data_IF_050290111056
#
_entry.id   IF_050290111056
#
_cell.length_a   1.000
_cell.length_b   1.000
_cell.length_c   1.000
_cell.angle_alpha   90.00
_cell.angle_beta   90.00
_cell.angle_gamma   90.00
#
_symmetry.space_group_name_H-M   'P 1'
#
loop_
_entity.id
_entity.type
_entity.pdbx_description
1 polymer ?
#
# COMPACT_ATOMS: atom_id res chain seq x y z
N UNK A 1 2.31 14.95 22.96
CA UNK A 1 0.65 14.87 23.50
C UNK A 1 -0.06 13.86 22.36
N UNK A 2 0.23 12.18 22.45
CA UNK A 2 -0.94 11.31 21.51
C UNK A 2 -1.92 11.83 21.52
N UNK A 3 -3.12 11.81 21.21
CA UNK A 3 -4.51 12.19 21.30
C UNK A 3 -4.80 10.47 21.70
N UNK A 4 -5.77 10.06 22.84
CA UNK A 4 -5.85 9.11 23.22
C UNK A 4 -7.25 8.37 22.77
N UNK A 5 -7.59 9.20 22.77
CA UNK A 5 -9.26 9.03 22.16
C UNK A 5 -9.67 8.22 20.58
N UNK A 6 -8.17 8.18 19.82
CA UNK A 6 -8.59 7.70 18.21
C UNK A 6 -8.53 5.77 18.52
N UNK A 7 -7.89 5.61 19.51
CA UNK A 7 -7.41 3.99 19.77
C UNK A 7 -8.90 3.09 20.20
N UNK A 8 -9.71 3.97 21.35
CA UNK A 8 -10.71 3.46 21.50
C UNK A 8 -12.06 3.26 20.44
N UNK A 9 -11.75 4.69 19.58
CA UNK A 9 -12.83 4.15 18.06
C UNK A 9 -12.42 2.90 17.55
N UNK A 10 -10.83 3.25 17.20
CA UNK A 10 -10.42 1.86 16.14
C UNK A 10 -10.79 0.65 17.25
N UNK A 11 -10.76 0.12 18.26
CA UNK A 11 -10.65 -0.72 18.68
C UNK A 11 -12.14 -1.46 19.16
N UNK A 12 -13.24 -0.29 18.83
CA UNK A 12 -14.79 -0.76 18.68
C UNK A 12 -15.32 -1.42 17.38
N UNK A 13 -14.53 -0.65 16.31
CA UNK A 13 -14.30 -1.09 14.85
C UNK A 13 -14.08 -2.71 14.72
N UNK A 14 -12.78 -3.02 15.43
CA UNK A 14 -12.09 -4.00 15.42
C UNK A 14 -12.85 -5.35 16.31
N UNK A 15 -13.70 -4.64 17.24
CA UNK A 15 -14.42 -6.02 17.84
C UNK A 15 -15.69 -5.99 17.22
N UNK A 16 -16.55 -4.99 16.69
CA UNK A 16 -17.70 -5.41 16.14
C UNK A 16 -17.66 -6.36 14.78
N UNK A 17 -16.27 -6.61 13.98
CA UNK A 17 -15.74 -7.29 12.88
C UNK A 17 -16.46 -8.24 13.00
N UNK A 18 -15.80 -9.51 14.49
CA UNK A 18 -16.40 -10.95 14.50
C UNK A 18 -17.92 -10.92 14.59
N UNK A 19 -18.64 -10.04 15.13
CA UNK A 19 -20.28 -9.65 15.31
C UNK A 19 -20.73 -9.43 14.03
N UNK A 20 -19.79 -8.97 13.46
CA UNK A 20 -20.59 -8.71 12.12
C UNK A 20 -20.40 -10.07 11.07
N UNK A 21 -19.31 -10.49 10.99
CA UNK A 21 -19.02 -11.93 10.32
C UNK A 21 -19.88 -13.08 11.12
N UNK A 22 -20.36 -12.76 12.37
CA UNK A 22 -21.73 -14.01 12.82
C UNK A 22 -22.64 -13.95 12.35
N UNK A 23 -23.10 -12.28 12.32
CA UNK A 23 -24.38 -12.21 11.67
C UNK A 23 -24.58 -12.43 10.33
N UNK A 24 -23.65 -12.06 9.67
CA UNK A 24 -23.88 -12.48 7.97
C UNK A 24 -23.76 -14.07 8.04
N UNK A 25 -23.17 -14.88 8.96
CA UNK A 25 -22.87 -16.48 8.84
C UNK A 25 -24.29 -16.82 9.07
N UNK A 26 -24.91 -16.73 10.19
CA UNK A 26 -26.19 -16.81 10.65
C UNK A 26 -27.15 -15.99 9.97
N UNK A 27 -27.22 -15.37 8.89
CA UNK A 27 -27.96 -14.72 8.07
C UNK A 27 -28.02 -15.22 6.79
N UNK A 28 -26.27 -16.06 6.20
CA UNK A 28 -26.02 -16.79 4.94
C UNK A 28 -26.74 -18.67 5.34
N UNK A 29 -27.16 -18.89 6.74
CA UNK A 29 -27.71 -20.35 7.11
C UNK A 29 -28.96 -19.98 7.54
N UNK A 30 -29.61 -18.92 7.47
CA UNK A 30 -31.05 -18.72 7.53
C UNK A 30 -31.42 -18.91 5.92
N UNK A 31 -30.97 -18.18 5.27
CA UNK A 31 -30.89 -18.00 3.64
C UNK A 31 -31.07 -19.09 3.10
N UNK A 32 -30.22 -19.98 3.33
CA UNK A 32 -30.35 -21.54 2.72
C UNK A 32 -30.76 -22.27 3.21
N UNK A 33 -31.30 -22.07 4.23
CA UNK A 33 -32.14 -22.88 5.11
C UNK A 33 -33.65 -22.82 4.32
N UNK A 34 -33.90 -21.12 4.16
CA UNK A 34 -35.04 -20.83 3.19
C UNK A 34 -35.18 -21.49 2.01
N UNK A 35 -34.17 -21.40 1.68
CA UNK A 35 -34.23 -21.40 0.00
C UNK A 35 -33.90 -23.00 -0.15
N UNK A 36 -33.56 -23.80 0.70
CA UNK A 36 -33.76 -25.63 0.73
C UNK A 36 -35.13 -26.07 0.68
N UNK A 37 -36.45 -24.93 1.68
CA UNK A 37 -37.51 -24.83 1.78
C UNK A 37 -38.05 -24.78 0.14
N UNK A 38 -37.65 -23.50 -0.38
CA UNK A 38 -38.35 -22.83 -1.59
C UNK A 38 -38.22 -23.85 -2.64
N UNK A 39 -36.78 -24.62 -2.83
CA UNK A 39 -36.38 -25.42 -3.87
C UNK A 39 -37.17 -26.40 -4.39
N UNK A 40 -37.83 -26.93 -3.03
CA UNK A 40 -39.29 -28.32 -3.46
C UNK A 40 -40.14 -27.53 -4.21
N UNK A 41 -40.40 -25.85 -3.82
CA UNK A 41 -41.86 -25.49 -4.73
C UNK A 41 -41.71 -24.62 -5.80
N UNK A 42 -40.38 -24.40 -6.27
CA UNK A 42 -39.92 -23.20 -7.48
C UNK A 42 -38.60 -23.20 -8.00
N UNK A 43 -38.41 -23.87 -9.13
CA UNK A 43 -37.49 -24.39 -9.87
C UNK A 43 -36.34 -23.01 -10.21
N UNK A 44 -37.35 -21.98 -10.25
CA UNK A 44 -36.53 -20.45 -10.45
C UNK A 44 -36.32 -19.88 -9.01
N UNK A 45 -36.47 -20.15 -7.91
CA UNK A 45 -36.39 -19.57 -6.42
C UNK A 45 -34.72 -19.74 -6.26
N UNK A 46 -34.14 -20.42 -6.77
CA UNK A 46 -33.11 -20.55 -6.32
C UNK A 46 -31.88 -19.74 -6.98
N UNK A 47 -31.96 -19.59 -8.38
CA UNK A 47 -31.75 -18.37 -9.03
C UNK A 47 -31.80 -17.28 -8.48
N UNK A 48 -33.29 -16.43 -8.57
CA UNK A 48 -33.26 -15.38 -7.99
C UNK A 48 -32.87 -14.96 -6.30
N UNK A 49 -32.90 -15.94 -5.59
CA UNK A 49 -31.71 -16.38 -4.09
C UNK A 49 -29.97 -16.02 -4.32
N UNK A 50 -29.98 -16.44 -5.06
CA UNK A 50 -28.17 -16.40 -5.89
C UNK A 50 -28.08 -15.11 -6.34
N UNK A 51 -28.86 -14.31 -7.58
CA UNK A 51 -28.76 -13.61 -7.93
C UNK A 51 -28.52 -12.10 -6.80
N UNK A 52 -30.07 -12.06 -5.76
CA UNK A 52 -30.23 -11.15 -4.75
C UNK A 52 -28.51 -11.43 -4.08
N UNK A 53 -28.45 -12.33 -3.89
CA UNK A 53 -27.46 -12.49 -2.66
C UNK A 53 -25.86 -11.83 -3.50
N UNK A 54 -26.18 -12.45 -4.50
CA UNK A 54 -24.77 -11.85 -5.57
C UNK A 54 -24.96 -10.14 -5.64
N UNK A 55 -26.22 -9.38 -5.98
CA UNK A 55 -26.24 -7.93 -5.93
C UNK A 55 -26.09 -7.01 -4.50
N UNK A 56 -26.52 -8.11 -3.46
CA UNK A 56 -26.39 -7.42 -2.01
C UNK A 56 -24.83 -7.68 -1.58
N UNK A 57 -23.92 -8.38 -2.52
CA UNK A 57 -22.53 -8.16 -1.69
C UNK A 57 -21.86 -7.29 -3.19
N UNK A 58 -22.10 -7.53 -3.93
CA UNK A 58 -21.89 -5.98 -5.41
C UNK A 58 -22.41 -4.69 -4.78
N UNK A 59 -23.19 -3.95 -3.84
CA UNK A 59 -23.77 -3.33 -3.49
C UNK A 59 -22.88 -2.52 -2.12
N UNK A 60 -22.72 -4.13 -1.38
CA UNK A 60 -22.09 -3.62 0.16
C UNK A 60 -20.30 -3.55 -0.21
N UNK A 61 -19.99 -4.08 -1.23
CA UNK A 61 -18.64 -3.68 -1.37
C UNK A 61 -18.66 -2.10 -2.22
N UNK A 62 -19.59 -1.80 -3.40
CA UNK A 62 -19.62 -0.60 -4.00
C UNK A 62 -19.94 0.39 -2.80
N UNK A 63 -20.36 0.60 -1.71
CA UNK A 63 -20.63 1.02 -0.90
C UNK A 63 -20.02 1.42 0.30
N UNK A 64 -19.22 -0.21 0.07
CA UNK A 64 -17.26 0.04 1.71
C UNK A 64 -16.66 1.39 0.31
N UNK A 65 -16.39 0.81 -0.57
CA UNK A 65 -15.61 1.50 -1.70
C UNK A 65 -15.94 2.99 -1.91
N UNK A 66 -17.33 3.59 -1.91
CA UNK A 66 -17.70 4.44 -1.83
C UNK A 66 -17.46 5.19 -0.77
N UNK A 67 -17.75 4.52 0.54
CA UNK A 67 -17.57 4.96 2.20
C UNK A 67 -16.16 5.29 2.39
N UNK A 68 -15.31 4.54 1.51
CA UNK A 68 -13.48 5.00 1.63
C UNK A 68 -13.53 5.74 0.68
N UNK A 69 -13.90 6.19 -0.49
CA UNK A 69 -13.98 7.21 -1.21
C UNK A 69 -14.51 8.98 -0.53
N UNK A 70 -15.17 8.48 0.59
CA UNK A 70 -15.94 9.78 0.75
C UNK A 70 -14.87 10.48 1.64
N UNK A 71 -14.42 11.71 1.08
CA UNK A 71 -13.91 13.23 1.21
C UNK A 71 -12.90 13.42 2.90
N UNK A 72 -11.90 12.90 1.91
CA UNK A 72 -11.00 13.50 2.91
C UNK A 72 -11.15 14.46 3.46
N UNK A 73 -11.78 14.94 4.40
CA UNK A 73 -11.42 16.23 5.63
C UNK A 73 -10.39 17.45 4.62
N UNK A 74 -10.89 18.72 4.50
CA UNK A 74 -9.79 19.39 4.40
C UNK A 74 -8.44 19.34 4.99
N UNK A 75 -8.88 19.15 6.45
CA UNK A 75 -7.98 18.76 8.09
C UNK A 75 -7.43 17.16 7.65
N UNK A 76 -8.07 16.25 7.38
CA UNK A 76 -6.90 15.18 6.68
C UNK A 76 -6.27 15.37 5.44
N UNK A 77 -6.88 16.04 4.73
CA UNK A 77 -5.97 16.59 3.52
C UNK A 77 -4.49 17.30 3.77
N UNK A 78 -4.72 18.22 4.64
CA UNK A 78 -3.64 18.94 5.15
C UNK A 78 -2.42 18.55 6.19
N UNK A 79 -3.11 17.52 7.10
CA UNK A 79 -2.34 16.66 8.07
C UNK A 79 -1.66 15.18 6.50
N UNK A 80 -2.33 14.53 5.80
CA UNK A 80 -1.54 14.02 4.55
C UNK A 80 -0.25 14.60 3.98
N UNK A 81 -0.90 15.66 3.61
CA UNK A 81 0.33 16.36 2.49
C UNK A 81 1.71 17.20 3.64
N UNK A 82 1.16 17.76 4.44
CA UNK A 82 2.35 17.70 6.04
C UNK A 82 3.12 16.79 6.03
N UNK A 83 2.44 15.41 6.64
CA UNK A 83 3.31 13.94 6.64
C UNK A 83 4.08 13.53 5.36
N UNK A 84 3.27 13.81 3.90
CA UNK A 84 3.91 13.85 2.67
C UNK A 84 5.74 14.62 2.70
N UNK A 85 5.00 15.85 2.87
CA UNK A 85 6.34 17.01 2.88
C UNK A 85 7.42 16.68 4.44
N UNK A 86 7.35 16.29 5.78
CA UNK A 86 7.81 15.94 5.90
C UNK A 86 8.80 14.82 5.71
N UNK A 87 8.54 13.83 5.28
CA UNK A 87 9.00 12.52 4.83
C UNK A 87 9.96 12.41 3.87
N UNK A 88 9.23 13.35 2.71
CA UNK A 88 10.23 13.99 1.22
C UNK A 88 11.39 14.63 1.84
N UNK A 89 11.23 15.63 2.85
CA UNK A 89 12.42 16.41 3.56
C UNK A 89 13.20 15.67 4.51
N UNK A 90 12.96 14.38 4.71
CA UNK A 90 13.72 13.55 5.45
C UNK A 90 14.62 12.47 4.16
N UNK A 91 14.10 12.10 3.41
CA UNK A 91 14.55 10.97 2.11
C UNK A 91 15.18 11.88 1.13
N UNK A 92 14.83 12.49 0.57
CA UNK A 92 15.03 13.54 0.02
C UNK A 92 16.48 13.96 0.20
N UNK A 93 17.28 13.16 0.32
CA UNK A 93 18.68 13.88 0.93
C UNK A 93 19.78 13.37 -0.29
N UNK A 94 21.60 12.92 0.61
CA UNK A 94 22.36 12.38 -0.50
C UNK A 94 22.20 11.25 0.40
N UNK A 95 22.12 10.05 -1.00
CA UNK A 95 21.74 8.84 -0.87
C UNK A 95 22.69 8.27 0.84
N UNK A 96 24.26 8.93 0.83
CA UNK A 96 24.48 8.21 2.27
C UNK A 96 23.83 8.95 3.24
N UNK A 97 23.12 10.02 3.35
CA UNK A 97 22.56 10.45 4.12
C UNK A 97 21.67 10.05 4.60
N UNK A 98 20.65 8.92 3.49
CA UNK A 98 19.55 8.27 3.91
C UNK A 98 19.74 7.18 4.44
N UNK A 99 20.90 6.44 4.21
CA UNK A 99 21.37 5.38 5.21
C UNK A 99 21.69 5.83 6.42
N UNK A 100 22.78 6.87 6.58
CA UNK A 100 23.38 6.93 7.98
C UNK A 100 21.87 7.60 8.95
N UNK A 101 21.00 8.12 8.30
CA UNK A 101 19.70 7.76 9.28
C UNK A 101 18.89 7.14 9.96
N UNK A 102 19.29 5.87 9.44
CA UNK A 102 18.50 4.72 9.69
C UNK A 102 19.15 4.11 11.04
N UNK A 103 18.24 3.70 11.72
CA UNK A 103 18.83 2.97 13.28
C UNK A 103 20.59 2.00 12.81
N UNK A 104 21.18 2.27 13.36
CA UNK A 104 22.67 1.60 13.48
C UNK A 104 22.88 0.02 14.21
N UNK A 105 21.57 0.02 15.42
CA UNK A 105 21.56 -1.21 16.36
C UNK A 105 21.66 -2.69 15.74
N UNK A 106 21.01 -2.57 14.50
CA UNK A 106 20.84 -3.54 13.62
C UNK A 106 22.12 -3.97 12.72
N UNK A 107 22.79 -3.26 12.60
CA UNK A 107 23.85 -3.40 11.79
C UNK A 107 23.25 -2.50 10.24
N UNK A 108 25.23 -2.32 9.76
CA UNK A 108 24.79 -1.96 8.41
C UNK A 108 24.00 -2.11 7.29
N UNK A 109 24.29 -3.55 7.10
CA UNK A 109 22.89 -4.39 5.90
C UNK A 109 21.35 -3.86 6.25
N UNK A 110 21.00 -3.98 7.67
CA UNK A 110 19.72 -3.62 7.85
C UNK A 110 19.75 -2.02 7.43
N UNK A 111 20.34 -1.28 7.76
CA UNK A 111 20.35 0.36 7.38
C UNK A 111 19.88 0.49 6.16
N UNK A 112 20.94 -0.21 5.30
CA UNK A 112 20.71 0.19 3.71
C UNK A 112 19.32 -0.72 3.51
N UNK A 113 18.69 -1.90 3.63
CA UNK A 113 17.67 -2.77 3.86
C UNK A 113 16.49 -1.32 4.09
N UNK A 114 16.50 -0.77 5.40
CA UNK A 114 15.47 0.01 5.40
C UNK A 114 15.12 0.92 4.94
N UNK A 115 16.44 1.81 4.75
CA UNK A 115 16.91 3.14 3.39
C UNK A 115 15.95 2.25 2.64
N UNK A 116 15.71 1.27 2.07
CA UNK A 116 15.49 1.00 0.40
C UNK A 116 13.88 0.98 1.04
N UNK A 117 13.63 0.38 1.94
CA UNK A 117 11.94 0.29 2.01
C UNK A 117 11.58 1.78 2.37
N UNK A 118 12.00 2.38 3.54
CA UNK A 118 11.57 3.48 3.49
C UNK A 118 11.51 4.56 2.05
N UNK A 119 12.26 4.60 1.18
CA UNK A 119 12.19 5.12 -0.64
C UNK A 119 11.05 4.54 -0.92
N UNK A 120 10.82 2.97 -1.19
CA UNK A 120 10.10 2.32 -1.60
C UNK A 120 8.57 2.73 -0.81
N UNK A 121 8.58 2.64 0.16
CA UNK A 121 7.28 2.51 1.09
C UNK A 121 6.27 4.77 0.62
N UNK A 122 7.37 4.94 0.67
CA UNK A 122 7.03 6.67 0.53
C UNK A 122 6.46 6.97 -0.81
N UNK A 123 7.25 5.99 -2.23
CA UNK A 123 7.20 6.40 -3.67
C UNK A 123 5.21 5.46 -3.69
N UNK A 124 5.54 4.41 -3.01
CA UNK A 124 4.08 4.06 -3.12
C UNK A 124 2.52 4.87 -2.40
N UNK A 125 2.87 5.03 -1.62
CA UNK A 125 2.25 6.59 -0.88
C UNK A 125 2.20 7.65 -1.80
N UNK A 126 3.03 8.19 -2.27
CA UNK A 126 2.93 9.58 -3.01
C UNK A 126 2.03 8.78 -4.62
N UNK A 127 2.16 7.67 -5.04
CA UNK A 127 0.83 6.73 -5.89
C UNK A 127 -0.07 6.96 -6.00
N UNK A 128 -0.79 6.77 -4.30
CA UNK A 128 -2.03 7.19 -3.75
C UNK A 128 -2.46 8.32 -3.62
N UNK A 129 -1.82 9.49 -3.09
CA UNK A 129 -1.69 11.12 -2.55
C UNK A 129 -1.70 11.51 -4.32
N UNK A 130 -1.47 11.11 -5.34
CA UNK A 130 -1.63 11.32 -6.72
C UNK A 130 -3.10 10.82 -6.75
N UNK A 131 -3.59 9.45 -6.57
CA UNK A 131 -4.78 9.29 -6.74
C UNK A 131 -5.54 9.95 -6.20
N UNK A 132 -5.59 10.18 -5.22
CA UNK A 132 -6.74 11.34 -4.12
C UNK A 132 -6.78 12.49 -4.67
N UNK A 133 -5.60 13.20 -4.87
CA UNK A 133 -5.21 14.76 -4.98
C UNK A 133 -4.42 14.92 -6.38
N UNK A 134 -5.35 15.03 -7.16
CA UNK A 134 -4.61 14.86 -8.60
C UNK A 134 -3.54 15.92 -8.58
N UNK A 135 -4.18 17.70 -8.16
CA UNK A 135 -3.13 18.29 -8.32
C UNK A 135 -1.74 18.52 -7.90
N UNK A 136 -1.03 17.69 -6.69
CA UNK A 136 -0.12 17.47 -6.16
C UNK A 136 0.60 16.38 -7.29
N UNK A 137 0.15 16.05 -8.34
CA UNK A 137 0.86 14.38 -9.42
C UNK A 137 1.79 15.52 -9.87
N UNK A 138 1.91 16.27 -10.30
CA UNK A 138 3.75 16.71 -11.55
C UNK A 138 4.93 16.96 -9.57
N UNK A 139 4.31 17.57 -9.15
CA UNK A 139 5.20 17.51 -8.05
C UNK A 139 5.82 16.00 -7.02
N UNK A 140 4.67 15.01 -6.96
CA UNK A 140 4.82 13.55 -6.54
C UNK A 140 5.59 12.78 -7.72
N UNK A 141 5.21 12.85 -8.85
CA UNK A 141 6.05 12.40 -9.36
C UNK A 141 7.92 13.03 -9.86
N UNK A 142 7.87 14.18 -9.70
CA UNK A 142 9.44 14.65 -9.44
C UNK A 142 9.84 14.24 -8.23
N UNK A 143 9.52 13.81 -7.05
CA UNK A 143 9.72 13.15 -5.69
C UNK A 143 10.18 12.30 -5.93
N UNK A 144 9.04 11.20 -6.98
CA UNK A 144 9.23 9.74 -7.01
C UNK A 144 10.75 9.41 -8.17
N UNK A 145 10.83 10.09 -9.05
CA UNK A 145 12.10 10.24 -9.41
C UNK A 145 13.28 10.82 -8.59
N UNK A 146 13.17 11.12 -7.98
CA UNK A 146 14.78 11.71 -7.10
C UNK A 146 14.85 10.64 -6.31
N UNK A 147 13.58 10.11 -5.40
CA UNK A 147 13.46 8.62 -4.78
C UNK A 147 14.18 7.03 -5.42
N UNK A 148 13.57 7.57 -6.56
CA UNK A 148 14.28 5.95 -7.75
C UNK A 148 15.62 6.70 -8.07
N UNK A 149 16.21 7.79 -7.95
CA UNK A 149 17.73 7.69 -8.57
C UNK A 149 18.39 7.82 -6.73
N UNK A 150 18.20 7.83 -5.43
CA UNK A 150 18.34 7.91 -4.54
C UNK A 150 18.60 6.03 -4.05
N UNK A 151 17.95 5.00 -4.42
CA UNK A 151 17.79 3.82 -4.71
C UNK A 151 18.60 3.43 -6.14
N UNK A 152 18.83 3.82 -6.90
CA UNK A 152 19.51 3.93 -7.74
C UNK A 152 21.41 3.45 -7.38
N UNK A 153 21.83 4.86 -6.62
CA UNK A 153 23.07 4.99 -6.00
C UNK A 153 23.83 3.73 -5.50
N UNK A 154 24.97 3.84 -6.10
CA UNK A 154 25.84 2.89 -5.43
C UNK A 154 25.90 2.64 -3.57
N UNK A 155 25.61 3.86 -3.33
CA UNK A 155 25.52 3.97 -1.71
C UNK A 155 24.46 3.33 -1.24
N UNK A 156 23.60 3.56 -1.54
CA UNK A 156 21.97 3.09 -0.80
C UNK A 156 22.33 1.51 -1.62
N UNK A 157 22.27 1.32 -2.68
CA UNK A 157 22.58 -0.66 -2.45
C UNK A 157 23.80 -1.87 -2.25
N UNK A 158 24.71 -0.52 -1.64
CA UNK A 158 25.82 -1.32 -0.86
C UNK A 158 25.09 -2.34 -0.60
N UNK A 159 24.72 -2.02 0.56
CA UNK A 159 24.73 -3.54 1.69
C UNK A 159 23.75 -4.50 0.85
N UNK A 160 23.57 -4.62 -0.38
CA UNK A 160 23.27 -6.24 -1.03
C UNK A 160 23.86 -6.11 -1.84
N UNK A 161 25.05 -5.39 -2.64
CA UNK A 161 26.18 -5.97 -2.53
C UNK A 161 26.95 -6.54 -2.18
N UNK A 162 27.24 -5.88 -0.94
CA UNK A 162 28.15 -6.39 0.43
C UNK A 162 27.62 -7.89 1.06
N UNK A 163 26.14 -8.12 0.91
CA UNK A 163 25.57 -9.64 1.15
C UNK A 163 26.05 -10.56 0.19
N UNK A 164 26.09 -10.29 -1.11
CA UNK A 164 25.93 -10.81 -2.05
C UNK A 164 27.51 -11.39 -2.64
N UNK A 165 28.29 -10.54 -2.76
CA UNK A 165 29.49 -10.16 -3.20
C UNK A 165 29.44 -9.44 -4.78
N UNK A 166 28.50 -9.30 -5.74
CA UNK A 166 28.34 -8.26 -6.28
C UNK A 166 26.51 -7.55 -6.85
N UNK A 167 27.34 -6.72 -7.70
CA UNK A 167 26.09 -5.66 -7.34
C UNK A 167 24.80 -5.68 -8.40
N UNK A 168 23.87 -5.62 -7.60
CA UNK A 168 22.12 -6.03 -7.84
C UNK A 168 22.20 -5.44 -9.11
N UNK A 169 22.65 -4.58 -9.60
CA UNK A 169 22.23 -3.66 -10.87
C UNK A 169 23.66 -4.34 -12.10
N UNK A 170 24.46 -4.88 -12.01
CA UNK A 170 25.42 -5.55 -12.92
C UNK A 170 25.45 -6.45 -12.94
N UNK A 171 24.96 -7.57 -12.33
CA UNK A 171 25.21 -9.14 -12.04
C UNK A 171 23.51 -9.65 -12.00
N UNK A 172 23.17 -9.70 -13.22
CA UNK A 172 21.53 -9.97 -13.55
C UNK A 172 21.11 -11.54 -13.48
N UNK A 173 22.19 -12.27 -14.33
CA UNK A 173 21.85 -13.39 -14.52
C UNK A 173 23.03 -14.08 -13.65
N UNK A 174 23.43 -13.95 -12.39
CA UNK A 174 23.96 -14.53 -11.22
C UNK A 174 23.20 -15.81 -10.20
N UNK A 175 23.94 -16.36 -9.52
CA UNK A 175 23.38 -17.53 -8.26
C UNK A 175 22.96 -16.68 -7.66
N UNK A 176 23.02 -15.33 -7.46
CA UNK A 176 22.59 -14.37 -6.14
C UNK A 176 21.46 -13.89 -6.06
N UNK A 177 20.89 -13.74 -4.92
CA UNK A 177 18.88 -13.57 -5.05
C UNK A 177 19.29 -12.26 -4.54
N UNK A 178 18.81 -11.27 -5.36
CA UNK A 178 18.78 -9.48 -4.99
C UNK A 178 17.27 -9.16 -4.77
N UNK A 179 16.38 -10.38 -4.81
CA UNK A 179 15.23 -10.14 -5.04
C UNK A 179 14.73 -9.07 -3.43
N UNK A 180 15.00 -8.55 -2.58
CA UNK A 180 14.94 -7.79 -2.01
C UNK A 180 14.59 -6.48 -2.63
N UNK A 181 16.22 -6.39 -2.85
CA UNK A 181 16.59 -4.80 -3.98
C UNK A 181 16.03 -5.08 -5.18
N UNK A 182 15.87 -5.67 -6.23
CA UNK A 182 15.09 -6.03 -7.31
C UNK A 182 13.58 -5.42 -7.51
N UNK A 183 13.03 -6.24 -6.14
CA UNK A 183 11.19 -6.24 -6.35
C UNK A 183 10.73 -4.96 -5.70
N UNK A 184 11.94 -3.96 -4.70
CA UNK A 184 11.59 -2.56 -4.56
C UNK A 184 11.61 -1.70 -5.16
N UNK A 185 12.82 -1.83 -6.14
CA UNK A 185 13.30 -0.35 -7.31
C UNK A 185 12.17 -0.92 -8.47
N UNK A 186 11.48 -2.24 -8.77
CA UNK A 186 10.72 -2.32 -9.55
C UNK A 186 9.04 -2.23 -9.27
N UNK A 187 8.75 -1.96 -7.84
CA UNK A 187 7.67 -1.23 -7.45
C UNK A 187 7.60 -0.12 -7.66
N UNK A 188 9.07 0.22 -7.27
CA UNK A 188 9.08 1.77 -7.29
C UNK A 188 8.76 2.11 -8.83
N UNK A 189 9.39 1.97 -9.83
CA UNK A 189 9.17 2.17 -11.61
C UNK A 189 7.82 2.10 -11.72
N UNK A 190 7.09 1.03 -11.68
CA UNK A 190 5.72 0.55 -11.89
C UNK A 190 4.90 1.58 -11.10
N UNK A 191 4.81 2.42 -9.86
CA UNK A 191 4.69 3.38 -9.07
C UNK A 191 4.27 4.97 -10.07
N UNK A 192 5.55 4.96 -10.46
CA UNK A 192 6.22 6.11 -10.92
C UNK A 192 5.48 5.87 -12.36
N UNK A 193 5.54 5.26 -13.47
CA UNK A 193 4.87 5.08 -14.62
C UNK A 193 3.31 4.80 -14.45
N UNK A 194 2.99 4.03 -13.46
CA UNK A 194 0.99 4.25 -13.33
C UNK A 194 0.58 5.67 -12.29
N UNK A 195 1.63 6.72 -12.09
CA UNK A 195 1.27 7.97 -11.81
C UNK A 195 1.58 8.74 -13.25
N UNK A 196 1.98 8.17 -14.13
CA UNK A 196 2.02 8.98 -15.42
C UNK A 196 3.58 9.68 -15.88
N UNK A 197 4.40 8.78 -14.77
CA UNK A 197 5.89 8.86 -15.51
C UNK A 197 6.51 8.59 -16.95
N UNK A 198 7.60 9.06 -17.25
CA UNK A 198 7.41 8.80 -18.82
C UNK A 198 8.09 7.37 -18.55
N UNK A 199 9.31 7.03 -19.58
CA UNK A 199 9.46 5.84 -20.03
C UNK A 199 11.48 5.69 -19.72
N UNK A 200 11.87 6.80 -18.89
CA UNK A 200 13.47 7.02 -18.56
C UNK A 200 13.78 5.67 -18.08
N UNK A 201 12.93 4.79 -17.02
CA UNK A 201 13.21 3.43 -16.70
C UNK A 201 13.30 2.29 -16.82
N UNK A 202 12.99 2.50 -18.01
CA UNK A 202 12.60 0.66 -19.14
C UNK A 202 13.62 0.47 -19.34
#
# INVERSE_FOLDING_TARGET
YFATDDWCASLWKVMLLPLYGAACFIGVRQIQRGVRKLRKRFRWGGVVAYTSLALFFILLKASSVAWMRTEAREDERTDILERRDYLLGKLITSPKRVVDQMPSIVGAQFQGEWALYSCSMLSAALVNISTIYPNTREENLRSMEQLIEIVLSPELRRYDAVRWGEDPLESLDGEKSHVSYLSHLAWMICGYKRAGGDNRYD
#
